data_IF_157033861586
#
_entry.id   IF_157033861586
#
_cell.length_a   1.000
_cell.length_b   1.000
_cell.length_c   1.000
_cell.angle_alpha   90.00
_cell.angle_beta   90.00
_cell.angle_gamma   90.00
#
_symmetry.space_group_name_H-M   'P 1'
#
loop_
_entity.id
_entity.type
_entity.pdbx_description
1 polymer ?
#
# COMPACT_ATOMS: atom_id res chain seq x y z
N UNK A 1 2.15 25.09 7.58
CA UNK A 1 3.52 25.12 7.73
C UNK A 1 4.10 26.77 6.84
N UNK A 2 4.47 27.72 6.99
CA UNK A 2 5.39 28.22 5.62
C UNK A 2 6.46 27.43 4.72
N UNK A 3 6.26 28.09 4.01
CA UNK A 3 7.34 27.23 2.41
C UNK A 3 8.56 27.68 3.33
N UNK A 4 9.27 28.80 3.40
CA UNK A 4 9.96 29.27 4.12
C UNK A 4 11.08 28.07 4.73
N UNK A 5 10.32 27.92 6.11
CA UNK A 5 10.57 26.78 7.02
C UNK A 5 10.59 25.54 6.28
N UNK A 6 10.47 24.82 5.65
CA UNK A 6 10.06 23.73 4.86
C UNK A 6 11.46 23.77 4.38
N UNK A 7 12.14 24.78 3.54
CA UNK A 7 13.24 24.71 2.93
C UNK A 7 14.64 25.01 3.64
N UNK A 8 14.60 25.71 4.75
CA UNK A 8 15.54 26.30 5.43
C UNK A 8 15.43 24.67 6.94
N UNK A 9 14.64 23.29 6.81
CA UNK A 9 15.21 22.53 7.76
C UNK A 9 16.12 21.31 7.51
N UNK A 10 16.37 21.72 6.11
CA UNK A 10 16.52 20.40 5.18
C UNK A 10 15.98 19.38 5.03
N UNK A 11 14.82 19.49 5.38
CA UNK A 11 13.72 18.15 4.94
C UNK A 11 13.63 17.95 3.34
N UNK A 12 14.13 16.49 2.98
CA UNK A 12 13.67 15.87 1.55
C UNK A 12 12.70 15.45 0.89
N UNK A 13 11.86 15.60 0.40
CA UNK A 13 10.68 14.85 -0.14
C UNK A 13 11.49 14.02 -1.18
N UNK A 14 10.73 12.48 -0.91
CA UNK A 14 11.08 11.72 -2.15
C UNK A 14 9.46 11.38 -2.50
N UNK A 15 9.40 11.61 -3.86
CA UNK A 15 7.98 10.84 -4.49
C UNK A 15 8.30 9.71 -4.95
N UNK A 16 7.44 8.71 -4.02
CA UNK A 16 7.40 6.88 -4.90
C UNK A 16 5.82 6.93 -5.64
N UNK A 17 6.31 5.87 -6.68
CA UNK A 17 5.10 5.75 -7.67
C UNK A 17 5.77 4.21 -8.53
N UNK A 18 5.50 3.98 -9.39
CA UNK A 18 4.94 3.27 -10.08
C UNK A 18 6.17 3.55 -11.25
N UNK A 19 7.16 3.11 -11.64
CA UNK A 19 8.31 3.25 -12.28
C UNK A 19 9.37 4.02 -11.35
N UNK A 20 9.35 4.94 -10.43
CA UNK A 20 10.13 5.66 -9.67
C UNK A 20 11.39 4.45 -9.49
N UNK A 21 11.35 3.26 -9.32
CA UNK A 21 12.54 2.27 -8.96
C UNK A 21 12.70 1.49 -10.18
N UNK A 22 14.14 0.97 -10.53
CA UNK A 22 14.59 0.21 -11.35
C UNK A 22 13.51 -1.28 -11.11
N UNK A 23 13.24 -2.03 -12.02
CA UNK A 23 12.44 -3.47 -11.66
C UNK A 23 13.49 -3.99 -10.70
N UNK A 24 14.46 -4.24 -11.13
CA UNK A 24 15.57 -5.41 -11.24
C UNK A 24 15.87 -5.06 -9.32
N UNK A 25 15.60 -3.78 -8.92
CA UNK A 25 16.20 -3.47 -7.36
C UNK A 25 14.58 -4.00 -6.80
N UNK A 26 13.63 -3.61 -7.28
CA UNK A 26 12.25 -4.56 -6.43
C UNK A 26 12.10 -5.36 -6.84
N UNK A 27 12.74 -6.24 -7.04
CA UNK A 27 12.83 -7.87 -7.52
C UNK A 27 13.49 -8.49 -6.54
N UNK A 28 15.19 -7.50 -6.54
CA UNK A 28 16.10 -8.07 -5.37
C UNK A 28 15.30 -8.03 -4.15
N UNK A 29 14.88 -6.79 -3.90
CA UNK A 29 14.02 -6.67 -2.17
C UNK A 29 13.25 -7.84 -2.13
N UNK A 30 12.66 -8.34 -2.60
CA UNK A 30 11.03 -9.00 -2.60
C UNK A 30 11.63 -10.05 -1.70
N UNK A 31 12.74 -10.73 -1.92
CA UNK A 31 12.47 -11.47 -0.46
C UNK A 31 12.43 -11.74 0.77
N UNK A 32 12.99 -10.33 0.95
CA UNK A 32 12.85 -9.55 2.28
C UNK A 32 11.79 -9.50 2.22
N UNK A 33 11.11 -8.75 1.75
CA UNK A 33 9.32 -8.27 1.79
C UNK A 33 8.87 -9.36 2.48
N UNK A 34 9.21 -10.76 1.80
CA UNK A 34 8.27 -11.99 1.33
C UNK A 34 8.03 -12.73 2.98
N UNK A 35 9.81 -12.87 3.36
CA UNK A 35 9.67 -13.32 4.88
C UNK A 35 9.52 -12.29 5.80
N UNK A 36 9.44 -10.62 5.58
CA UNK A 36 8.73 -10.08 6.62
C UNK A 36 7.11 -10.03 7.12
N UNK A 37 6.37 -10.33 5.73
CA UNK A 37 5.10 -10.76 5.73
C UNK A 37 4.89 -12.01 6.46
N UNK A 38 5.31 -13.00 6.12
CA UNK A 38 5.04 -14.71 6.43
C UNK A 38 5.24 -14.64 8.00
N UNK A 39 6.17 -13.95 8.59
CA UNK A 39 6.60 -13.35 10.61
C UNK A 39 5.61 -13.02 10.81
N UNK A 40 4.36 -12.91 10.51
CA UNK A 40 2.99 -12.27 11.08
C UNK A 40 3.03 -11.00 11.88
N UNK A 41 4.05 -10.17 11.72
CA UNK A 41 4.25 -8.78 11.70
C UNK A 41 3.54 -7.61 11.28
N UNK A 42 3.01 -8.25 10.16
CA UNK A 42 2.11 -7.58 8.75
C UNK A 42 0.63 -8.18 9.31
N UNK A 43 0.43 -6.31 10.51
CA UNK A 43 -1.20 -6.61 10.59
C UNK A 43 -2.39 -5.96 9.58
N UNK A 44 -3.14 -6.69 9.09
CA UNK A 44 -4.44 -6.04 7.98
C UNK A 44 -5.19 -6.27 8.29
N UNK A 45 -6.10 -5.95 8.50
CA UNK A 45 -7.93 -5.65 8.60
C UNK A 45 -8.37 -5.71 7.38
N UNK A 46 -9.10 -7.43 6.67
CA UNK A 46 -9.57 -7.49 5.75
C UNK A 46 -11.37 -7.42 5.99
N UNK A 47 -12.15 -6.84 4.70
CA UNK A 47 -13.16 -7.75 4.34
C UNK A 47 -13.05 -8.37 3.24
N UNK A 48 -13.10 -9.59 3.55
CA UNK A 48 -13.71 -10.88 2.33
C UNK A 48 -14.83 -10.87 1.56
N UNK A 49 -14.41 -10.54 0.35
CA UNK A 49 -15.73 -10.22 -0.72
C UNK A 49 -15.61 -11.38 -1.54
N UNK A 50 -16.72 -12.03 -2.27
CA UNK A 50 -16.81 -12.80 -3.48
C UNK A 50 -16.67 -12.09 -4.81
N UNK A 51 -15.79 -12.91 -5.62
CA UNK A 51 -15.59 -11.95 -6.74
C UNK A 51 -16.18 -11.63 -7.61
N UNK A 52 -17.74 -12.64 -7.67
CA UNK A 52 -18.84 -12.26 -8.06
C UNK A 52 -19.61 -11.18 -7.53
N UNK A 53 -19.15 -10.08 -6.28
CA UNK A 53 -20.02 -8.82 -6.20
C UNK A 53 -18.67 -7.97 -6.29
N UNK A 54 -17.97 -8.02 -7.10
CA UNK A 54 -17.08 -7.22 -7.41
C UNK A 54 -17.60 -5.74 -7.90
N UNK A 55 -18.46 -5.31 -8.57
CA UNK A 55 -19.33 -4.40 -9.33
C UNK A 55 -20.09 -3.94 -7.74
N UNK A 56 -20.60 -4.40 -6.73
CA UNK A 56 -21.64 -4.27 -5.62
C UNK A 56 -20.60 -3.47 -4.70
N UNK A 57 -19.25 -4.27 -4.84
CA UNK A 57 -17.94 -3.58 -3.52
C UNK A 57 -17.18 -2.55 -4.45
N UNK A 58 -17.34 -2.37 -5.52
CA UNK A 58 -17.16 -0.84 -5.84
C UNK A 58 -17.84 0.40 -5.62
N UNK A 59 -18.92 0.14 -5.69
CA UNK A 59 -20.05 1.15 -5.15
C UNK A 59 -19.94 1.19 -4.14
N UNK A 60 -19.78 0.66 -3.10
CA UNK A 60 -19.97 0.31 -1.76
C UNK A 60 -19.27 1.68 -1.37
N UNK A 61 -20.20 2.62 -0.41
CA UNK A 61 -19.28 3.66 0.33
C UNK A 61 -18.66 3.74 1.45
N UNK A 62 -18.54 2.43 2.31
CA UNK A 62 -18.44 2.13 3.47
C UNK A 62 -17.31 1.89 3.61
N UNK A 63 -16.51 3.05 4.23
CA UNK A 63 -15.75 3.10 4.61
C UNK A 63 -15.18 2.91 6.01
N UNK A 64 -15.29 1.68 5.89
CA UNK A 64 -14.52 0.91 7.17
C UNK A 64 -13.24 0.36 7.15
N UNK A 65 -12.47 1.30 6.42
CA UNK A 65 -11.11 1.47 6.86
C UNK A 65 -10.47 -0.30 6.15
N UNK A 66 -10.94 -1.10 6.30
CA UNK A 66 -10.93 -2.76 5.72
C UNK A 66 -10.58 -2.67 4.60
N UNK A 67 -9.38 -3.78 4.46
CA UNK A 67 -8.71 -4.23 2.96
C UNK A 67 -9.71 -5.43 2.30
N UNK A 68 -10.21 -4.58 1.41
CA UNK A 68 -11.38 -5.60 0.37
C UNK A 68 -10.33 -6.97 -0.26
N UNK A 69 -10.84 -8.27 0.13
CA UNK A 69 -9.93 -9.11 -0.29
C UNK A 69 -11.26 -9.92 -1.13
N UNK A 70 -10.97 -10.05 -2.34
CA UNK A 70 -11.83 -10.92 -3.56
C UNK A 70 -11.66 -12.46 -2.80
N UNK A 71 -12.21 -13.24 -3.09
CA UNK A 71 -12.16 -14.49 -2.98
C UNK A 71 -13.06 -15.16 -4.13
N UNK A 72 -12.67 -16.39 -4.80
CA UNK A 72 -13.09 -17.03 -5.60
C UNK A 72 -15.22 -17.31 -5.67
#
# INVERSE_FOLDING_TARGET
MPAAVLRSSGLEIYGSGAGTAPVERIMEAMPQFIAYAVSGKLHIDVKTVHLSQVENAWHDKDDDNRRIVFVP
#
